data_IF_116158128365
#
_entry.id   IF_116158128365
#
_cell.length_a   1.000
_cell.length_b   1.000
_cell.length_c   1.000
_cell.angle_alpha   90.00
_cell.angle_beta   90.00
_cell.angle_gamma   90.00
#
_symmetry.space_group_name_H-M   'P 1'
#
loop_
_entity.id
_entity.type
_entity.pdbx_description
1 polymer ?
#
# COMPACT_ATOMS: atom_id res chain seq x y z
N UNK A 1 43.07 7.80 12.05
CA UNK A 1 44.37 7.54 12.86
C UNK A 1 44.95 6.02 12.96
N UNK A 2 46.36 5.81 13.38
CA UNK A 2 46.80 4.58 12.88
C UNK A 2 47.01 4.09 14.62
N UNK A 3 47.02 2.67 14.70
CA UNK A 3 47.25 2.50 15.95
C UNK A 3 48.49 2.83 16.90
N UNK A 4 49.62 2.90 16.16
CA UNK A 4 50.39 3.79 16.55
C UNK A 4 50.14 4.75 17.29
N UNK A 5 49.36 6.08 16.52
CA UNK A 5 49.10 7.28 17.20
C UNK A 5 48.13 7.19 18.64
N UNK A 6 47.40 6.05 18.10
CA UNK A 6 45.99 5.99 19.32
C UNK A 6 47.25 5.29 20.52
N UNK A 7 47.99 4.69 20.34
CA UNK A 7 48.63 4.45 21.55
C UNK A 7 49.34 5.46 22.26
N UNK A 8 50.15 6.19 21.46
CA UNK A 8 50.85 7.46 22.28
C UNK A 8 50.10 8.39 22.50
N UNK A 9 48.78 8.70 22.29
CA UNK A 9 47.75 9.44 23.09
C UNK A 9 47.25 8.98 24.50
N UNK A 10 46.99 7.62 24.35
CA UNK A 10 46.43 7.30 25.27
C UNK A 10 47.15 6.90 26.28
N UNK A 11 48.86 6.62 25.78
CA UNK A 11 50.32 6.84 27.38
C UNK A 11 50.03 8.36 27.53
N UNK A 12 49.72 9.17 26.45
CA UNK A 12 50.00 10.82 27.27
C UNK A 12 48.95 11.42 27.96
N UNK A 13 47.71 10.68 27.75
CA UNK A 13 46.55 11.30 28.18
C UNK A 13 46.49 10.58 29.94
N UNK A 14 47.30 9.23 29.54
CA UNK A 14 47.74 8.67 31.30
C UNK A 14 48.70 9.39 32.26
N UNK A 15 49.93 10.51 31.37
CA UNK A 15 50.78 11.00 31.95
C UNK A 15 52.13 10.02 31.87
N UNK A 16 52.06 8.82 31.01
CA UNK A 16 53.26 8.23 30.86
C UNK A 16 54.26 8.21 30.29
N UNK A 17 55.46 8.33 30.55
CA UNK A 17 56.85 8.14 29.55
C UNK A 17 56.87 7.06 29.12
N UNK A 18 57.50 7.05 27.56
CA UNK A 18 57.71 5.71 27.40
C UNK A 18 58.70 4.69 27.86
N UNK A 19 59.25 5.45 28.67
CA UNK A 19 60.03 4.47 29.77
C UNK A 19 59.64 4.03 30.83
N UNK A 20 58.45 4.30 31.51
CA UNK A 20 57.62 4.28 32.39
C UNK A 20 56.25 3.38 31.93
N UNK A 21 55.94 2.98 30.74
CA UNK A 21 55.16 2.51 29.92
C UNK A 21 55.79 1.14 29.54
N UNK A 22 57.33 0.73 29.31
CA UNK A 22 57.86 -0.35 28.67
C UNK A 22 58.64 -0.64 30.08
N UNK A 23 58.45 -0.17 31.45
CA UNK A 23 58.62 -0.85 33.00
C UNK A 23 57.19 -1.81 32.96
N UNK A 24 56.40 -0.52 32.76
CA UNK A 24 54.68 -1.42 33.40
C UNK A 24 54.65 -2.86 32.42
N UNK A 25 54.82 -2.78 31.10
CA UNK A 25 53.98 -4.16 30.03
C UNK A 25 55.19 -4.73 30.02
N UNK A 26 56.57 -4.57 30.55
CA UNK A 26 57.93 -6.13 30.43
C UNK A 26 58.44 -5.75 28.94
N UNK A 27 58.29 -4.90 27.95
CA UNK A 27 58.56 -4.28 26.57
C UNK A 27 59.71 -3.40 26.75
N UNK A 28 60.76 -3.34 25.83
CA UNK A 28 61.45 -2.31 25.82
C UNK A 28 61.15 -0.64 25.15
N UNK A 29 61.36 0.05 26.13
CA UNK A 29 61.35 1.29 25.80
C UNK A 29 61.22 1.83 24.16
N UNK A 30 62.38 1.37 23.46
CA UNK A 30 62.84 1.21 21.91
C UNK A 30 62.11 0.64 21.08
N UNK A 31 60.74 -0.50 21.24
CA UNK A 31 59.99 -1.32 20.87
C UNK A 31 58.57 -0.64 21.28
N UNK A 32 58.85 -0.13 21.96
CA UNK A 32 57.44 0.71 22.63
C UNK A 32 57.17 2.03 21.55
N UNK A 33 58.71 2.64 21.14
CA UNK A 33 58.48 3.87 20.53
C UNK A 33 58.24 3.39 19.02
N UNK A 34 58.89 2.36 18.63
CA UNK A 34 58.77 2.17 16.86
C UNK A 34 57.64 1.37 16.35
N UNK A 35 56.26 1.12 17.81
CA UNK A 35 55.43 0.80 17.21
C UNK A 35 54.45 2.74 17.29
N UNK A 36 54.57 3.32 18.38
CA UNK A 36 53.91 4.57 18.30
C UNK A 36 54.13 5.30 16.90
N UNK A 37 55.31 5.34 16.57
CA UNK A 37 56.39 5.86 15.55
C UNK A 37 55.70 4.69 13.90
N UNK A 38 55.15 3.99 14.40
CA UNK A 38 54.34 2.80 13.06
C UNK A 38 55.48 2.06 12.14
N UNK A 39 56.41 1.89 12.88
CA UNK A 39 57.61 1.37 12.06
C UNK A 39 57.76 -0.27 12.41
N UNK A 40 56.84 -0.49 13.72
CA UNK A 40 56.54 -1.62 13.26
C UNK A 40 54.93 -2.03 14.30
N UNK A 41 54.43 -3.20 13.82
CA UNK A 41 53.19 -3.55 13.87
C UNK A 41 53.46 -4.62 15.16
N UNK A 42 52.47 -4.46 16.26
CA UNK A 42 52.34 -5.31 17.17
C UNK A 42 51.92 -6.44 17.18
N UNK A 43 52.06 -7.22 17.49
CA UNK A 43 51.55 -8.64 18.02
C UNK A 43 50.34 -8.88 18.85
N UNK A 44 49.55 -9.82 18.94
CA UNK A 44 48.70 -10.02 19.64
C UNK A 44 49.05 -9.70 21.19
N UNK A 45 50.06 -10.87 21.56
CA UNK A 45 50.56 -11.22 22.85
C UNK A 45 51.18 -9.51 23.15
N UNK A 46 52.11 -9.00 22.28
CA UNK A 46 52.42 -7.47 22.41
C UNK A 46 51.16 -6.51 23.10
N UNK A 47 50.62 -6.94 22.13
CA UNK A 47 48.74 -5.62 22.45
C UNK A 47 48.60 -6.15 24.02
N UNK A 48 48.14 -7.51 24.44
CA UNK A 48 48.17 -7.79 25.70
C UNK A 48 49.02 -7.01 26.55
N UNK A 49 50.60 -7.41 26.38
CA UNK A 49 51.36 -6.48 27.32
C UNK A 49 51.32 -5.29 27.67
N UNK A 50 51.10 -4.84 26.68
CA UNK A 50 50.41 -2.99 26.47
C UNK A 50 49.27 -2.48 27.20
N UNK A 51 48.08 -3.76 27.07
CA UNK A 51 46.85 -3.14 27.36
C UNK A 51 46.74 -3.90 28.89
N UNK A 52 47.88 -4.45 29.45
CA UNK A 52 48.22 -4.87 30.96
C UNK A 52 48.83 -3.63 31.49
N UNK A 53 49.82 -3.19 30.68
CA UNK A 53 50.98 -2.12 31.39
C UNK A 53 49.89 -0.78 31.26
N UNK A 54 49.65 -0.49 30.43
CA UNK A 54 48.35 0.63 30.42
C UNK A 54 47.16 0.81 30.82
N UNK A 55 46.89 -0.74 31.91
CA UNK A 55 46.02 -1.07 33.08
C UNK A 55 44.40 -0.59 32.32
N UNK A 56 44.68 -1.30 31.27
CA UNK A 56 43.23 -1.32 30.55
C UNK A 56 43.21 -2.71 29.79
N UNK A 57 41.82 -2.90 29.44
CA UNK A 57 41.46 -4.30 28.44
C UNK A 57 42.22 -4.05 27.49
N UNK A 58 42.03 -5.52 26.84
CA UNK A 58 42.40 -5.14 25.13
C UNK A 58 41.49 -4.56 24.10
N UNK A 59 40.56 -5.06 24.57
CA UNK A 59 39.26 -4.11 23.69
C UNK A 59 39.12 -2.70 23.60
N UNK A 60 39.50 -1.96 25.29
CA UNK A 60 40.04 -0.32 25.03
C UNK A 60 41.00 0.30 24.57
N UNK A 61 41.94 -1.29 24.49
CA UNK A 61 43.12 -0.41 23.96
C UNK A 61 43.11 0.08 22.23
N UNK A 62 42.12 -1.36 21.44
CA UNK A 62 42.01 -1.02 20.31
C UNK A 62 40.83 -0.47 20.07
N UNK A 63 40.11 0.50 20.75
CA UNK A 63 39.66 1.64 20.55
C UNK A 63 37.39 1.31 20.52
N UNK A 64 37.55 0.00 21.20
CA UNK A 64 35.72 -0.06 21.02
C UNK A 64 34.91 1.20 21.77
N UNK A 65 35.81 2.42 21.90
CA UNK A 65 34.90 3.67 22.42
C UNK A 65 34.90 4.01 20.74
N UNK A 66 35.06 3.76 19.60
CA UNK A 66 34.77 4.55 18.54
C UNK A 66 33.09 3.95 17.95
N UNK A 67 32.53 2.49 18.98
CA UNK A 67 31.30 2.54 18.81
C UNK A 67 30.37 2.05 19.51
N UNK A 68 30.51 3.21 20.80
CA UNK A 68 29.50 2.84 22.34
C UNK A 68 28.98 4.06 22.36
N UNK A 69 27.35 4.13 22.11
CA UNK A 69 26.32 4.48 23.03
C UNK A 69 26.60 3.87 24.28
N UNK A 70 25.61 4.15 24.82
CA UNK A 70 26.10 4.51 26.65
C UNK A 70 26.27 3.15 27.55
N UNK A 71 26.86 3.08 28.52
CA UNK A 71 27.28 1.95 29.51
C UNK A 71 26.46 2.23 30.73
N UNK A 72 25.30 1.22 31.26
CA UNK A 72 24.72 1.11 32.38
C UNK A 72 24.60 -0.07 32.69
N UNK A 73 24.52 -0.12 34.15
CA UNK A 73 24.75 -1.79 34.78
C UNK A 73 23.84 -2.32 34.74
N UNK A 74 22.36 -1.48 34.69
CA UNK A 74 21.02 -2.20 34.34
C UNK A 74 21.26 -3.00 32.42
N UNK A 75 22.47 -2.41 31.81
CA UNK A 75 22.16 -3.18 30.61
C UNK A 75 23.18 -4.33 30.58
N UNK A 76 24.08 -4.60 31.06
CA UNK A 76 24.60 -5.67 31.46
C UNK A 76 23.65 -6.89 32.29
N UNK A 77 23.03 -5.92 33.38
CA UNK A 77 21.92 -7.14 33.57
C UNK A 77 21.03 -8.14 32.72
N UNK A 78 20.79 -6.69 32.12
CA UNK A 78 19.33 -7.10 30.59
C UNK A 78 20.11 -8.29 29.85
N UNK A 79 21.35 -7.54 29.34
CA UNK A 79 22.10 -8.96 28.45
C UNK A 79 22.47 -10.73 29.28
N UNK A 80 22.41 -10.15 30.34
CA UNK A 80 22.56 -11.43 31.60
C UNK A 80 21.36 -12.15 31.98
N UNK A 81 19.93 -11.39 31.43
CA UNK A 81 18.74 -12.32 31.34
C UNK A 81 18.15 -12.88 30.19
N UNK A 82 18.51 -11.93 29.20
CA UNK A 82 18.20 -12.35 27.60
C UNK A 82 18.90 -14.04 27.41
N UNK A 83 20.09 -14.03 27.86
CA UNK A 83 20.86 -15.09 27.85
C UNK A 83 20.01 -16.34 28.22
N UNK A 84 18.94 -16.39 28.76
CA UNK A 84 18.78 -17.61 29.85
C UNK A 84 17.20 -17.94 29.37
N UNK A 85 17.07 -16.91 28.44
CA UNK A 85 15.74 -16.87 27.60
C UNK A 85 15.32 -18.29 26.66
N UNK A 86 14.33 -18.44 26.50
CA UNK A 86 14.02 -19.67 25.32
C UNK A 86 13.94 -18.44 24.07
N UNK A 87 14.33 -19.68 23.02
CA UNK A 87 14.58 -18.81 22.03
C UNK A 87 13.29 -17.76 21.38
N UNK A 88 12.35 -18.59 21.43
CA UNK A 88 10.94 -17.88 21.25
C UNK A 88 10.80 -16.41 21.85
N UNK A 89 11.33 -16.75 23.09
CA UNK A 89 10.69 -14.69 23.72
C UNK A 89 12.12 -14.65 23.88
N UNK A 90 13.14 -14.76 23.27
CA UNK A 90 14.53 -13.90 22.60
C UNK A 90 13.53 -13.24 21.50
N UNK A 91 13.09 -14.06 20.48
CA UNK A 91 12.78 -12.86 19.28
C UNK A 91 11.54 -12.10 19.60
N UNK A 92 10.39 -12.49 20.55
CA UNK A 92 9.40 -11.38 20.93
C UNK A 92 10.63 -9.79 21.51
N UNK A 93 11.28 -10.47 22.04
CA UNK A 93 12.06 -8.90 23.17
C UNK A 93 13.02 -8.60 21.73
N UNK A 94 13.60 -9.43 21.13
CA UNK A 94 13.83 -8.46 19.99
C UNK A 94 13.08 -7.78 18.71
N UNK A 95 11.78 -7.98 18.64
CA UNK A 95 10.65 -7.27 17.90
C UNK A 95 10.14 -6.36 18.85
N UNK A 96 10.16 -6.08 20.50
CA UNK A 96 9.61 -4.90 21.36
C UNK A 96 10.66 -4.14 21.48
N UNK A 97 12.24 -4.46 21.37
CA UNK A 97 13.20 -3.82 21.28
C UNK A 97 13.85 -2.94 19.89
N UNK A 98 13.33 -3.74 18.56
CA UNK A 98 13.56 -2.74 17.51
C UNK A 98 12.12 -2.21 17.55
N UNK A 99 10.91 -2.28 18.53
CA UNK A 99 10.03 -1.05 18.29
C UNK A 99 10.03 0.15 18.97
N UNK A 100 11.11 -0.19 20.19
CA UNK A 100 11.63 1.11 21.07
C UNK A 100 12.91 1.73 20.39
N UNK A 101 13.47 1.55 19.67
CA UNK A 101 14.79 2.40 19.24
C UNK A 101 14.08 2.75 17.74
N UNK A 102 12.96 2.57 16.95
CA UNK A 102 12.38 3.25 16.09
C UNK A 102 10.80 4.37 16.51
N UNK A 103 11.48 5.29 17.13
CA UNK A 103 10.74 6.64 17.53
C UNK A 103 10.78 7.05 16.60
N UNK A 104 9.53 6.92 15.38
CA UNK A 104 9.54 7.76 14.05
C UNK A 104 10.31 7.46 13.45
N UNK A 105 10.09 6.35 11.91
CA UNK A 105 10.57 6.43 11.14
C UNK A 105 10.23 5.40 10.18
N UNK A 106 9.41 4.56 9.66
CA UNK A 106 9.16 4.10 8.10
C UNK A 106 10.19 4.51 7.66
N UNK A 107 11.33 3.28 7.22
CA UNK A 107 12.34 3.93 6.48
C UNK A 107 12.26 4.24 5.18
N UNK A 108 13.26 4.85 4.46
CA UNK A 108 13.11 5.49 3.03
C UNK A 108 12.43 5.47 2.21
N UNK A 109 11.57 4.00 2.12
CA UNK A 109 10.46 3.64 1.67
C UNK A 109 10.02 1.96 2.28
N UNK A 110 8.44 2.62 2.98
CA UNK A 110 7.56 1.54 3.59
C UNK A 110 7.15 0.64 2.78
N UNK A 111 6.35 -0.41 3.21
CA UNK A 111 5.12 -1.25 2.59
C UNK A 111 4.46 -0.04 2.69
N UNK A 112 3.92 -0.51 1.28
CA UNK A 112 2.48 0.49 1.47
C UNK A 112 0.97 -0.25 0.50
N UNK A 113 -0.13 -0.02 0.74
CA UNK A 113 -0.99 -0.19 0.94
C UNK A 113 -1.50 0.37 -0.82
N UNK A 114 -1.56 0.06 -1.89
CA UNK A 114 -1.85 -0.06 -3.52
C UNK A 114 -2.92 -0.32 -3.83
N UNK A 115 -3.62 -0.65 -3.49
CA UNK A 115 -5.18 -1.26 -3.78
C UNK A 115 -5.95 -1.75 -2.67
N UNK A 116 -7.56 -1.32 -2.45
CA UNK A 116 -8.30 -2.02 -2.32
C UNK A 116 -9.35 -2.29 -3.38
N UNK A 117 -9.87 -3.33 -3.09
CA UNK A 117 -10.96 -4.26 -3.90
C UNK A 117 -11.98 -4.76 -3.48
N UNK A 118 -13.44 -4.56 -3.71
CA UNK A 118 -14.38 -5.00 -2.69
C UNK A 118 -15.05 -6.11 -3.63
N UNK A 119 -14.88 -7.40 -3.19
CA UNK A 119 -15.27 -8.10 -4.53
C UNK A 119 -16.43 -9.04 -3.97
N UNK A 120 -17.67 -9.39 -5.07
CA UNK A 120 -18.43 -10.26 -4.58
C UNK A 120 -18.76 -11.62 -5.96
N UNK A 121 -17.73 -12.26 -5.11
CA UNK A 121 -17.47 -13.61 -5.78
C UNK A 121 -19.02 -14.77 -5.97
N UNK A 122 -19.66 -14.52 -7.06
CA UNK A 122 -20.77 -15.33 -7.16
C UNK A 122 -21.60 -15.28 -5.96
N UNK A 123 -22.67 -16.48 -5.41
CA UNK A 123 -23.46 -17.49 -4.48
C UNK A 123 -22.23 -17.16 -3.37
N UNK A 124 -21.15 -17.04 -3.30
CA UNK A 124 -20.78 -17.62 -2.08
C UNK A 124 -19.35 -16.57 -1.18
N UNK A 125 -20.10 -15.35 -1.66
CA UNK A 125 -19.98 -14.22 -0.59
C UNK A 125 -18.93 -13.36 -0.57
N UNK A 126 -19.34 -11.94 0.20
CA UNK A 126 -18.31 -11.01 0.28
C UNK A 126 -16.54 -11.20 0.42
N UNK A 127 -16.13 -10.25 -0.31
CA UNK A 127 -14.23 -10.22 0.28
C UNK A 127 -13.89 -8.99 -0.42
N UNK A 128 -12.53 -8.82 0.48
CA UNK A 128 -12.00 -7.56 0.21
C UNK A 128 -10.94 -8.42 -0.27
N UNK A 129 -10.29 -7.53 -1.11
CA UNK A 129 -9.06 -7.96 -1.71
C UNK A 129 -7.69 -6.84 -1.18
N UNK A 130 -6.62 -7.00 -0.82
CA UNK A 130 -5.65 -5.89 -0.37
C UNK A 130 -4.44 -6.03 -1.08
N UNK A 131 -4.12 -5.24 -1.93
CA UNK A 131 -2.51 -5.17 -2.94
C UNK A 131 -1.45 -4.41 -2.00
N UNK A 132 -0.86 -4.61 -2.16
CA UNK A 132 0.78 -4.26 -1.04
C UNK A 132 1.56 -3.95 -2.22
N UNK A 133 2.54 -3.14 -1.78
CA UNK A 133 3.83 -3.01 -2.54
C UNK A 133 5.21 -3.87 -2.51
N UNK A 134 4.83 -4.63 -1.64
CA UNK A 134 6.03 -6.13 -1.66
C UNK A 134 5.24 -7.48 -1.49
N UNK A 135 5.79 -8.22 -1.36
CA UNK A 135 5.30 -9.76 -1.43
C UNK A 135 5.47 -9.90 0.49
N UNK A 136 4.25 -9.83 0.82
CA UNK A 136 3.33 -10.04 2.09
C UNK A 136 2.74 -11.25 2.21
N UNK A 137 2.40 -12.04 1.31
CA UNK A 137 1.77 -13.21 1.27
C UNK A 137 2.27 -14.66 1.17
N UNK A 138 3.74 -14.59 0.58
CA UNK A 138 4.51 -15.83 0.07
C UNK A 138 6.35 -15.53 0.47
N UNK A 139 5.71 -15.07 2.23
CA UNK A 139 7.53 -14.92 2.90
C UNK A 139 7.62 -16.23 2.96
N UNK A 140 9.73 -16.30 2.75
CA UNK A 140 9.87 -17.34 2.79
C UNK A 140 10.23 -17.75 4.15
N UNK A 141 10.04 -18.93 4.26
CA UNK A 141 10.26 -19.33 6.02
C UNK A 141 11.74 -19.37 6.36
N UNK A 142 12.63 -19.74 5.48
CA UNK A 142 14.17 -19.79 5.76
C UNK A 142 14.51 -18.39 5.69
N UNK A 143 13.75 -17.21 5.56
CA UNK A 143 14.33 -15.93 5.73
C UNK A 143 14.05 -14.94 6.56
N UNK A 144 12.32 -15.32 6.69
CA UNK A 144 11.65 -14.94 8.16
C UNK A 144 10.24 -15.92 8.83
N UNK A 145 10.93 -17.04 9.49
CA UNK A 145 9.79 -17.62 10.18
C UNK A 145 8.42 -17.30 10.50
N UNK A 146 7.78 -17.80 9.92
CA UNK A 146 5.91 -17.98 9.96
C UNK A 146 5.48 -16.63 9.58
N UNK A 147 6.41 -15.87 8.84
CA UNK A 147 6.18 -14.81 7.98
C UNK A 147 4.50 -14.38 7.91
N UNK A 148 4.30 -15.07 6.55
CA UNK A 148 2.94 -15.66 5.94
C UNK A 148 2.02 -15.79 6.98
N UNK A 149 2.69 -16.71 8.13
CA UNK A 149 1.26 -17.19 9.26
C UNK A 149 1.07 -15.95 10.62
N UNK A 150 2.24 -14.91 10.21
CA UNK A 150 2.20 -14.08 11.34
C UNK A 150 1.62 -12.66 11.13
N UNK A 151 1.54 -12.44 9.22
CA UNK A 151 1.38 -11.36 8.72
C UNK A 151 -0.65 -11.89 8.60
N UNK A 152 -0.73 -13.12 8.59
CA UNK A 152 -2.50 -13.25 8.53
C UNK A 152 -3.41 -13.07 10.04
N UNK A 153 -2.87 -12.62 10.98
CA UNK A 153 -3.75 -12.24 12.03
C UNK A 153 -3.40 -11.06 11.99
N UNK A 154 -2.66 -10.05 10.87
CA UNK A 154 -2.82 -8.67 11.58
C UNK A 154 -3.96 -8.22 10.57
N UNK A 155 -5.17 -8.58 10.14
CA UNK A 155 -6.44 -8.32 10.08
C UNK A 155 -7.20 -8.69 10.52
N UNK A 156 -8.00 -7.38 11.30
CA UNK A 156 -9.36 -7.42 12.02
C UNK A 156 -10.90 -7.07 11.35
N UNK A 157 -11.54 -7.47 11.35
CA UNK A 157 -12.82 -6.81 10.43
C UNK A 157 -14.06 -6.48 12.05
N UNK A 158 -14.27 -5.33 12.13
CA UNK A 158 -15.46 -5.21 13.09
C UNK A 158 -16.63 -4.34 12.47
N UNK A 159 -17.88 -4.73 13.33
CA UNK A 159 -19.52 -3.42 12.95
C UNK A 159 -18.92 -2.44 13.35
N UNK A 160 -20.26 -1.67 13.06
CA UNK A 160 -20.60 -0.24 13.40
C UNK A 160 -20.53 -0.11 14.59
N UNK A 161 -20.44 -1.16 15.70
CA UNK A 161 -20.48 -1.05 16.70
C UNK A 161 -19.31 -1.27 18.24
N UNK A 162 -18.39 -1.24 16.72
CA UNK A 162 -16.62 -1.92 17.27
C UNK A 162 -17.28 -3.40 17.97
N UNK A 163 -17.84 -4.44 17.53
CA UNK A 163 -17.76 -5.75 17.42
C UNK A 163 -16.88 -6.33 16.71
N UNK A 164 -16.20 -7.44 17.03
CA UNK A 164 -15.75 -7.86 16.13
C UNK A 164 -16.30 -9.04 15.16
N UNK A 165 -16.15 -8.96 14.13
CA UNK A 165 -16.69 -10.04 12.72
C UNK A 165 -15.37 -10.87 13.01
N UNK A 166 -15.70 -12.35 12.78
CA UNK A 166 -14.91 -13.24 12.34
C UNK A 166 -14.57 -13.34 10.20
N UNK A 167 -13.32 -13.32 10.44
CA UNK A 167 -12.85 -13.69 9.00
C UNK A 167 -12.07 -14.35 9.10
N UNK A 168 -12.39 -14.86 7.42
CA UNK A 168 -10.78 -15.72 7.26
C UNK A 168 -9.69 -14.67 6.09
N UNK A 169 -8.54 -14.71 6.60
CA UNK A 169 -7.09 -14.37 6.15
C UNK A 169 -6.41 -15.39 4.68
N UNK A 170 -6.28 -14.80 3.32
CA UNK A 170 -6.42 -15.98 2.44
C UNK A 170 -5.35 -15.15 2.28
N UNK A 171 -4.00 -15.84 2.14
CA UNK A 171 -2.56 -15.42 0.95
C UNK A 171 -3.29 -15.77 -0.56
N UNK A 172 -2.85 -14.36 -1.50
CA UNK A 172 -2.65 -14.53 -2.60
C UNK A 172 -1.71 -15.35 -3.67
N UNK A 173 -1.39 -16.35 -2.66
CA UNK A 173 -0.44 -17.50 -3.65
C UNK A 173 -1.11 -18.50 -3.65
N UNK A 174 -2.52 -18.69 -3.93
CA UNK A 174 -3.25 -20.09 -4.86
C UNK A 174 -3.32 -19.35 -6.04
N UNK A 175 -2.42 -20.02 -6.89
CA UNK A 175 -2.86 -19.30 -8.25
C UNK A 175 -4.45 -19.77 -8.65
N UNK A 176 -4.35 -18.41 -8.37
CA UNK A 176 -6.05 -17.76 -9.80
C UNK A 176 -5.32 -17.46 -10.88
N UNK A 177 -5.64 -18.05 -11.90
CA UNK A 177 -5.32 -17.62 -13.08
C UNK A 177 -3.83 -17.50 -13.72
N UNK A 178 -2.60 -18.15 -12.93
CA UNK A 178 -1.68 -17.97 -13.93
C UNK A 178 -0.70 -16.98 -13.57
N UNK A 179 -0.92 -15.85 -12.48
CA UNK A 179 -0.17 -15.09 -12.37
C UNK A 179 -0.20 -15.03 -10.52
N UNK A 180 1.35 -14.79 -10.16
CA UNK A 180 2.00 -14.50 -8.93
C UNK A 180 1.19 -13.42 -8.00
N UNK A 181 0.23 -13.70 -7.64
CA UNK A 181 -0.14 -12.60 -6.32
C UNK A 181 0.10 -12.58 -5.24
N UNK A 182 1.47 -12.90 -5.01
CA UNK A 182 2.39 -12.77 -3.65
C UNK A 182 2.14 -11.68 -2.78
N UNK A 183 1.68 -10.35 -3.15
CA UNK A 183 1.31 -9.37 -2.96
C UNK A 183 0.12 -8.67 -2.15
N UNK A 184 -0.87 -10.16 -2.47
CA UNK A 184 -2.11 -9.81 -1.95
C UNK A 184 -2.09 -10.76 -0.76
N UNK A 185 -3.75 -10.24 -0.12
CA UNK A 185 -4.31 -10.85 1.13
C UNK A 185 -5.99 -10.44 0.98
N UNK A 186 -6.86 -11.61 0.51
CA UNK A 186 -8.38 -11.78 1.02
C UNK A 186 -8.48 -11.48 2.02
N UNK A 187 -8.91 -10.86 2.69
CA UNK A 187 -10.02 -10.84 3.89
C UNK A 187 -11.57 -10.94 3.72
N UNK A 188 -12.13 -12.03 3.96
CA UNK A 188 -13.33 -13.07 3.86
C UNK A 188 -14.10 -12.95 5.59
N UNK A 189 -15.33 -12.28 5.41
CA UNK A 189 -16.37 -12.40 6.43
C UNK A 189 -16.79 -14.03 6.53
N UNK A 190 -17.02 -14.71 7.56
CA UNK A 190 -17.11 -15.89 7.88
C UNK A 190 -19.02 -15.99 8.18
N UNK A 191 -19.51 -14.86 8.13
CA UNK A 191 -21.08 -14.23 8.43
C UNK A 191 -21.09 -13.66 7.09
N UNK A 192 -22.02 -13.27 6.87
CA UNK A 192 -23.06 -12.77 5.64
C UNK A 192 -23.03 -11.38 5.98
N UNK A 193 -22.32 -10.16 5.90
CA UNK A 193 -22.35 -8.74 6.08
C UNK A 193 -23.81 -8.36 5.81
N UNK A 194 -24.15 -7.42 6.63
CA UNK A 194 -25.70 -7.04 6.16
C UNK A 194 -25.66 -5.83 4.95
N UNK A 195 -26.05 -5.13 4.15
CA UNK A 195 -26.27 -4.63 3.31
C UNK A 195 -26.47 -3.06 3.65
N UNK A 196 -25.80 -1.80 3.20
CA UNK A 196 -26.17 -0.53 3.81
C UNK A 196 -25.17 -0.72 5.31
N UNK A 197 -24.66 -1.84 6.04
CA UNK A 197 -24.42 -1.42 7.24
C UNK A 197 -22.69 -0.88 7.05
N UNK A 198 -22.01 0.02 8.09
CA UNK A 198 -20.57 0.39 7.98
C UNK A 198 -19.97 -0.31 8.53
N UNK A 199 -18.53 -0.74 7.91
CA UNK A 199 -17.47 -1.84 8.60
C UNK A 199 -16.39 -1.17 8.51
N UNK A 200 -15.18 -1.64 9.50
CA UNK A 200 -14.00 -1.42 9.71
C UNK A 200 -13.30 -2.57 9.43
N UNK A 201 -11.92 -2.26 8.62
CA UNK A 201 -11.57 -3.48 8.57
C UNK A 201 -9.77 -2.77 8.60
N UNK A 202 -9.45 -3.02 9.95
CA UNK A 202 -7.87 -2.62 10.45
C UNK A 202 -7.15 -3.56 9.97
N UNK A 203 -5.79 -3.10 9.73
CA UNK A 203 -4.70 -3.38 8.87
C UNK A 203 -2.99 -3.17 10.15
N UNK A 204 -2.98 -4.39 10.20
CA UNK A 204 -1.85 -4.20 11.40
C UNK A 204 -0.29 -3.60 10.93
N UNK A 205 0.31 -2.50 11.42
CA UNK A 205 1.76 -2.11 11.04
C UNK A 205 2.63 -3.10 11.03
N UNK A 206 2.31 -3.91 11.77
CA UNK A 206 3.21 -4.82 12.01
C UNK A 206 3.26 -6.20 10.85
N UNK A 207 2.22 -5.69 9.70
CA UNK A 207 2.89 -6.82 8.64
C UNK A 207 3.77 -6.29 7.49
N UNK A 208 4.79 -7.51 7.65
CA UNK A 208 6.32 -7.57 7.26
C UNK A 208 6.04 -7.63 6.02
N UNK A 209 7.04 -7.03 5.00
CA UNK A 209 7.35 -7.64 3.50
C UNK A 209 8.50 -8.51 3.69
N UNK A 210 8.80 -9.77 2.42
CA UNK A 210 10.29 -10.15 2.51
C UNK A 210 11.48 -9.62 2.21
N UNK A 211 11.36 -8.33 2.23
CA UNK A 211 11.82 -7.59 2.26
C UNK A 211 12.55 -6.74 3.89
N UNK A 212 11.89 -7.29 4.70
CA UNK A 212 11.38 -6.92 5.81
C UNK A 212 11.48 -5.54 6.10
N UNK A 213 10.24 -5.02 5.01
CA UNK A 213 9.59 -3.42 5.30
C UNK A 213 8.13 -3.56 6.02
N UNK A 214 7.87 -2.51 6.72
CA UNK A 214 7.01 -2.63 7.45
C UNK A 214 5.79 -1.43 7.30
N UNK A 215 4.52 -1.95 6.95
CA UNK A 215 3.70 -0.80 7.13
C UNK A 215 3.96 0.38 7.96
N UNK A 216 3.94 1.96 8.01
CA UNK A 216 4.40 3.25 8.48
C UNK A 216 3.47 2.97 9.63
N UNK A 217 2.22 2.54 9.47
CA UNK A 217 1.27 2.97 10.78
C UNK A 217 -0.10 1.63 10.42
N UNK A 218 -1.08 1.59 11.48
CA UNK A 218 -2.03 0.93 10.89
C UNK A 218 -2.75 1.70 10.27
N UNK A 219 -3.61 0.37 9.32
CA UNK A 219 -4.61 1.37 8.81
C UNK A 219 -5.82 0.91 8.80
N UNK A 220 -6.64 1.56 8.48
CA UNK A 220 -8.41 1.12 8.99
C UNK A 220 -9.19 1.68 8.02
N UNK A 221 -9.92 0.77 6.83
CA UNK A 221 -10.71 0.99 5.90
C UNK A 221 -11.85 1.12 6.44
N UNK A 222 -12.80 1.62 6.02
CA UNK A 222 -14.06 2.17 6.68
C UNK A 222 -15.44 1.48 5.31
N UNK A 223 -15.97 0.77 5.28
CA UNK A 223 -16.75 0.15 3.98
C UNK A 223 -17.62 -0.06 4.33
N UNK A 224 -19.08 -0.21 3.21
CA UNK A 224 -19.94 -0.78 3.57
C UNK A 224 -19.78 -2.40 2.06
N UNK A 225 -20.70 -3.07 1.98
CA UNK A 225 -20.94 -4.15 1.16
C UNK A 225 -20.76 -3.74 -0.40
N UNK A 226 -21.20 -2.16 -0.65
CA UNK A 226 -20.89 -1.74 -2.16
C UNK A 226 -19.60 -1.00 -2.32
N UNK A 227 -19.33 -0.25 -1.01
CA UNK A 227 -17.98 0.88 -1.27
C UNK A 227 -17.46 0.93 -0.44
N UNK A 228 -15.61 1.42 -0.25
CA UNK A 228 -15.28 2.22 0.87
C UNK A 228 -15.67 3.69 0.83
N UNK A 229 -15.91 4.01 1.88
CA UNK A 229 -16.32 5.17 2.45
C UNK A 229 -14.97 6.16 2.97
N UNK A 230 -13.91 5.33 3.87
CA UNK A 230 -12.84 5.80 4.13
C UNK A 230 -11.38 5.16 4.37
N UNK A 231 -10.58 5.58 4.44
CA UNK A 231 -9.10 5.53 4.82
C UNK A 231 -8.41 6.01 5.68
N UNK A 232 -8.36 5.42 6.60
CA UNK A 232 -7.47 6.34 7.70
C UNK A 232 -5.94 5.10 7.91
N UNK A 233 -4.76 6.05 8.01
CA UNK A 233 -4.27 7.29 7.79
C UNK A 233 -5.11 7.88 5.99
N UNK A 234 -5.24 8.80 6.07
CA UNK A 234 -5.46 9.03 4.34
C UNK A 234 -4.62 9.37 3.97
N UNK A 235 -4.76 8.52 2.77
CA UNK A 235 -3.90 8.17 1.53
C UNK A 235 -4.57 8.76 0.38
N UNK A 236 -4.48 9.83 -0.14
CA UNK A 236 -4.67 10.83 -1.34
C UNK A 236 -4.72 9.79 -2.29
N UNK A 237 -3.69 8.82 -2.77
CA UNK A 237 -3.91 7.67 -4.25
C UNK A 237 -4.57 6.92 -3.68
N UNK A 238 -4.83 6.34 -2.85
CA UNK A 238 -6.26 5.15 -2.10
C UNK A 238 -7.16 5.82 -2.21
N UNK A 239 -7.36 7.30 -1.65
CA UNK A 239 -8.73 7.59 -1.71
C UNK A 239 -9.15 8.53 -3.14
N UNK A 240 -8.09 8.46 -3.51
CA UNK A 240 -8.81 9.72 -4.93
C UNK A 240 -9.77 9.06 -6.07
N UNK A 241 -10.05 7.49 -5.98
CA UNK A 241 -11.38 6.93 -6.79
C UNK A 241 -12.54 7.10 -5.94
N UNK A 242 -12.58 7.23 -4.50
CA UNK A 242 -13.78 7.62 -3.35
C UNK A 242 -14.17 8.58 -3.44
N UNK A 243 -13.06 9.49 -3.48
CA UNK A 243 -13.27 11.11 -2.71
C UNK A 243 -13.67 11.91 -3.95
N UNK A 244 -14.49 11.60 -4.88
CA UNK A 244 -14.97 12.17 -6.14
C UNK A 244 -15.45 11.41 -6.96
N UNK A 245 -16.94 11.37 -7.22
CA UNK A 245 -17.03 11.15 -8.95
C UNK A 245 -16.46 11.07 -9.88
N UNK A 246 -15.77 10.24 -10.40
CA UNK A 246 -15.52 10.37 -11.74
C UNK A 246 -16.14 9.51 -13.26
N UNK A 247 -15.68 10.07 -14.22
CA UNK A 247 -16.14 9.68 -15.59
C UNK A 247 -15.52 9.14 -15.95
N UNK A 248 -15.43 7.86 -15.74
CA UNK A 248 -14.18 6.55 -15.80
C UNK A 248 -14.27 6.36 -17.24
N UNK A 249 -15.16 6.25 -18.37
CA UNK A 249 -15.48 5.86 -19.97
C UNK A 249 -16.65 6.24 -19.91
N UNK A 250 -16.57 6.84 -21.77
CA UNK A 250 -17.75 6.87 -22.45
C UNK A 250 -17.26 6.07 -23.63
N UNK A 251 -18.67 5.41 -24.56
CA UNK A 251 -18.15 4.85 -25.84
C UNK A 251 -18.16 5.63 -26.78
N UNK A 252 -18.63 7.45 -26.83
CA UNK A 252 -18.35 7.91 -27.26
C UNK A 252 -17.68 8.80 -26.74
N UNK A 253 -16.29 9.46 -27.38
CA UNK A 253 -15.21 10.43 -26.84
C UNK A 253 -16.09 11.87 -26.92
N UNK A 254 -15.22 12.61 -26.51
CA UNK A 254 -15.68 14.49 -27.11
C UNK A 254 -14.68 14.92 -28.11
N UNK A 255 -15.07 15.37 -28.75
CA UNK A 255 -14.53 14.91 -30.46
C UNK A 255 -14.57 14.03 -31.77
N UNK A 256 -15.68 13.07 -31.58
CA UNK A 256 -15.68 12.10 -31.95
C UNK A 256 -16.53 12.44 -33.28
N UNK A 257 -16.58 11.61 -34.46
CA UNK A 257 -17.39 12.20 -36.16
C UNK A 257 -17.39 11.12 -35.98
N UNK A 258 -18.50 11.24 -37.18
CA UNK A 258 -19.03 9.89 -37.81
C UNK A 258 -20.15 8.95 -36.99
N UNK A 259 -20.46 9.25 -36.00
CA UNK A 259 -21.71 9.34 -34.53
C UNK A 259 -22.78 8.49 -35.16
N UNK A 260 -22.94 6.86 -35.26
CA UNK A 260 -23.94 7.07 -35.87
C UNK A 260 -25.75 7.71 -35.06
N UNK A 261 -26.62 8.21 -35.99
CA UNK A 261 -27.69 9.03 -35.66
C UNK A 261 -28.59 8.01 -34.51
N UNK A 262 -28.45 6.81 -34.41
CA UNK A 262 -29.57 5.73 -33.07
C UNK A 262 -28.64 5.44 -31.86
N UNK A 263 -27.29 6.19 -32.08
CA UNK A 263 -26.51 5.75 -30.70
C UNK A 263 -27.04 5.68 -29.50
N UNK A 264 -27.03 4.83 -28.72
CA UNK A 264 -27.19 5.05 -27.12
C UNK A 264 -25.36 5.56 -26.79
N UNK A 265 -26.06 6.34 -26.00
CA UNK A 265 -24.30 7.44 -25.00
C UNK A 265 -24.23 6.06 -23.90
N UNK A 266 -23.14 5.40 -23.97
CA UNK A 266 -23.37 4.50 -22.46
C UNK A 266 -21.79 5.06 -21.87
N UNK A 267 -22.67 5.59 -20.39
CA UNK A 267 -21.12 6.41 -19.60
C UNK A 267 -20.94 5.03 -18.24
N UNK A 268 -19.65 5.10 -18.12
CA UNK A 268 -19.54 4.45 -16.49
C UNK A 268 -18.32 5.20 -15.82
N UNK A 269 -18.93 5.43 -14.17
CA UNK A 269 -18.44 5.98 -13.45
C UNK A 269 -17.78 5.63 -12.17
N UNK A 270 -16.90 5.54 -11.40
CA UNK A 270 -15.77 5.02 -10.58
C UNK A 270 -16.49 4.93 -9.48
N UNK A 271 -17.75 5.25 -9.37
CA UNK A 271 -18.60 4.44 -8.06
C UNK A 271 -19.91 4.22 -8.33
N UNK A 272 -21.15 3.48 -7.60
CA UNK A 272 -22.23 3.44 -7.57
C UNK A 272 -22.86 4.92 -8.11
N UNK A 273 -23.93 4.57 -9.11
CA UNK A 273 -24.58 5.82 -9.30
C UNK A 273 -25.85 5.49 -9.54
N UNK A 274 -26.32 4.20 -8.68
CA UNK A 274 -28.18 3.74 -8.95
C UNK A 274 -28.55 3.70 -7.55
N UNK A 275 -28.36 3.92 -6.33
CA UNK A 275 -28.60 3.32 -4.92
C UNK A 275 -29.70 4.57 -4.56
N UNK A 276 -30.32 3.87 -4.00
CA UNK A 276 -32.00 4.73 -3.61
C UNK A 276 -32.06 5.89 -3.44
N UNK A 277 -30.79 6.68 -2.59
CA UNK A 277 -30.21 7.74 -2.13
C UNK A 277 -30.15 9.03 -3.25
N UNK A 278 -29.51 8.19 -4.27
CA UNK A 278 -28.94 9.12 -5.20
C UNK A 278 -29.95 9.13 -6.58
N UNK A 279 -30.61 8.21 -6.99
CA UNK A 279 -31.13 7.50 -8.15
C UNK A 279 -31.85 8.52 -8.86
N UNK A 280 -32.68 8.84 -8.25
CA UNK A 280 -33.85 10.01 -8.56
C UNK A 280 -32.96 11.65 -8.93
N UNK A 281 -32.15 11.92 -7.89
CA UNK A 281 -31.70 13.22 -8.00
C UNK A 281 -30.57 12.58 -9.76
N UNK A 282 -29.79 12.06 -9.86
CA UNK A 282 -28.51 11.55 -10.99
C UNK A 282 -29.90 11.09 -12.57
N UNK A 283 -31.09 10.75 -12.04
CA UNK A 283 -31.90 10.86 -13.71
C UNK A 283 -31.89 12.50 -14.10
N UNK A 284 -31.86 13.77 -12.95
CA UNK A 284 -32.13 15.01 -13.67
C UNK A 284 -30.70 15.03 -14.16
N UNK A 285 -29.37 14.74 -13.69
CA UNK A 285 -28.38 15.10 -13.80
C UNK A 285 -27.65 15.36 -15.35
N UNK A 286 -28.65 15.04 -16.58
CA UNK A 286 -28.12 14.77 -18.38
C UNK A 286 -29.03 15.84 -19.29
N UNK A 287 -28.09 16.52 -20.17
CA UNK A 287 -29.07 17.07 -21.04
C UNK A 287 -28.31 16.64 -22.22
N UNK A 288 -28.99 16.47 -23.39
CA UNK A 288 -28.51 16.92 -24.76
C UNK A 288 -28.70 17.80 -25.44
N UNK A 289 -27.85 18.66 -26.17
CA UNK A 289 -28.64 19.90 -26.86
C UNK A 289 -27.64 19.80 -28.25
N UNK A 290 -28.25 20.01 -29.73
CA UNK A 290 -27.47 20.47 -30.90
C UNK A 290 -26.75 21.83 -30.31
N UNK A 291 -25.34 21.74 -31.50
CA UNK A 291 -24.86 23.03 -31.46
C UNK A 291 -25.35 24.52 -31.80
N UNK A 292 -27.12 24.53 -32.39
CA UNK A 292 -27.66 25.14 -32.34
C UNK A 292 -28.21 25.53 -31.01
N UNK A 293 -28.07 24.82 -30.02
CA UNK A 293 -28.67 24.96 -28.75
C UNK A 293 -30.32 24.43 -28.96
N UNK A 294 -30.91 23.70 -29.95
CA UNK A 294 -31.85 22.59 -29.51
C UNK A 294 -31.68 21.90 -29.15
N UNK A 295 -33.09 21.66 -27.81
CA UNK A 295 -32.80 20.26 -26.99
C UNK A 295 -33.24 19.07 -27.95
N UNK A 296 -32.44 17.88 -27.12
CA UNK A 296 -32.78 16.75 -27.53
C UNK A 296 -33.54 15.92 -26.40
N UNK A 297 -34.54 15.30 -26.79
CA UNK A 297 -34.90 14.80 -25.32
C UNK A 297 -34.50 13.47 -25.46
N UNK A 298 -34.65 12.89 -24.35
CA UNK A 298 -33.53 11.89 -23.96
C UNK A 298 -33.84 10.76 -22.53
N UNK A 299 -33.93 9.56 -22.62
CA UNK A 299 -34.47 8.94 -22.02
C UNK A 299 -32.87 8.57 -20.91
N UNK A 300 -32.97 8.62 -20.06
CA UNK A 300 -32.05 7.73 -18.99
C UNK A 300 -31.71 7.01 -18.23
N UNK A 301 -31.23 5.47 -18.56
CA UNK A 301 -31.28 4.39 -18.33
C UNK A 301 -30.29 3.98 -17.52
N UNK A 302 -30.70 3.50 -16.09
CA UNK A 302 -29.92 3.00 -15.22
C UNK A 302 -30.66 1.56 -14.74
N UNK A 303 -29.58 0.68 -14.55
CA UNK A 303 -30.17 -0.46 -13.82
C UNK A 303 -30.75 -0.61 -12.43
N UNK A 304 -31.54 -1.35 -11.84
CA UNK A 304 -32.31 -1.43 -11.02
C UNK A 304 -31.56 -1.11 -9.88
N UNK A 305 -32.16 -0.20 -8.66
CA UNK A 305 -31.83 -0.24 -7.57
C UNK A 305 -30.75 -1.19 -6.58
N UNK A 306 -31.14 -2.08 -7.08
CA UNK A 306 -30.84 -3.56 -5.65
C UNK A 306 -29.36 -4.26 -7.22
N UNK A 307 -29.16 -3.91 -8.15
CA UNK A 307 -28.27 -4.84 -8.70
C UNK A 307 -26.69 -4.26 -8.48
N UNK A 308 -26.20 -5.30 -8.17
CA UNK A 308 -24.98 -5.46 -7.66
C UNK A 308 -23.81 -5.83 -8.49
N UNK A 309 -24.08 -6.06 -10.15
CA UNK A 309 -23.10 -6.34 -11.45
C UNK A 309 -22.44 -4.67 -11.44
N UNK A 310 -21.39 -4.81 -12.50
CA UNK A 310 -20.97 -3.17 -12.66
C UNK A 310 -22.17 -2.55 -13.65
N UNK A 311 -23.04 -3.09 -13.79
CA UNK A 311 -24.42 -1.57 -14.45
C UNK A 311 -24.74 -0.88 -13.54
N UNK A 312 -24.38 -1.03 -11.90
CA UNK A 312 -24.45 0.48 -11.03
C UNK A 312 -23.67 1.30 -11.19
N UNK A 313 -22.57 1.12 -11.81
CA UNK A 313 -21.37 2.30 -11.98
C UNK A 313 -21.93 2.89 -13.88
N UNK A 314 -22.88 2.58 -14.33
CA UNK A 314 -23.31 2.55 -15.83
C UNK A 314 -24.39 3.44 -16.06
N UNK A 315 -24.54 4.64 -16.56
CA UNK A 315 -25.84 5.02 -17.39
C UNK A 315 -26.20 4.87 -18.95
N UNK A 316 -26.75 5.22 -19.28
CA UNK A 316 -27.16 4.73 -20.92
C UNK A 316 -28.44 5.98 -20.84
N UNK A 317 -27.83 7.10 -21.81
CA UNK A 317 -28.35 8.21 -22.62
C UNK A 317 -29.21 7.80 -24.02
N UNK A 318 -30.08 7.51 -23.80
CA UNK A 318 -31.30 7.20 -24.95
C UNK A 318 -32.10 7.98 -25.82
N UNK A 319 -31.01 8.56 -26.82
CA UNK A 319 -32.13 10.05 -27.27
C UNK A 319 -33.47 9.31 -27.88
N UNK A 320 -34.69 10.03 -27.48
CA UNK A 320 -35.91 9.79 -27.56
C UNK A 320 -36.40 9.42 -29.02
N UNK A 321 -35.40 10.23 -29.99
CA UNK A 321 -36.20 10.12 -31.37
C UNK A 321 -34.43 10.73 -32.40
N UNK A 322 -34.01 9.65 -33.35
CA UNK A 322 -33.27 9.65 -34.25
C UNK A 322 -32.22 11.17 -34.21
N UNK A 323 -30.76 11.58 -33.86
CA UNK A 323 -30.37 12.25 -34.18
C UNK A 323 -30.26 13.15 -35.23
N UNK A 324 -30.09 14.27 -35.94
CA UNK A 324 -30.04 14.77 -37.45
C UNK A 324 -28.70 14.50 -37.77
N UNK A 325 -28.61 13.71 -39.22
CA UNK A 325 -26.72 13.61 -39.76
C UNK A 325 -26.47 14.97 -39.89
N UNK A 326 -25.44 15.00 -39.83
CA UNK A 326 -23.96 15.30 -39.86
C UNK A 326 -24.34 17.04 -39.08
N UNK A 327 -24.98 16.52 -37.38
CA UNK A 327 -25.10 17.92 -36.38
C UNK A 327 -24.28 17.42 -35.38
N UNK A 328 -23.49 18.51 -35.05
CA UNK A 328 -22.92 18.50 -33.56
C UNK A 328 -23.90 18.45 -32.60
N UNK A 329 -23.54 17.16 -31.32
CA UNK A 329 -24.62 17.36 -30.14
C UNK A 329 -23.31 17.95 -28.95
N UNK A 330 -24.20 18.08 -27.91
CA UNK A 330 -23.25 18.16 -27.15
C UNK A 330 -24.14 17.58 -25.71
N UNK A 331 -23.79 16.98 -25.20
CA UNK A 331 -23.80 16.11 -23.68
C UNK A 331 -23.37 16.56 -23.11
N UNK A 332 -24.45 16.96 -21.95
CA UNK A 332 -23.69 17.93 -20.47
C UNK A 332 -23.78 16.89 -19.04
N UNK A 333 -22.89 16.83 -18.68
CA UNK A 333 -23.13 15.49 -17.19
C UNK A 333 -23.42 16.61 -16.31
N UNK A 334 -24.53 16.71 -14.92
CA UNK A 334 -24.10 18.07 -14.72
C UNK A 334 -22.85 17.94 -12.80
N UNK A 335 -22.42 18.60 -12.09
CA UNK A 335 -21.26 18.71 -11.70
C UNK A 335 -21.84 18.24 -10.35
N UNK A 336 -23.15 18.37 -10.24
CA UNK A 336 -24.17 17.79 -9.32
C UNK A 336 -24.20 16.17 -9.09
N UNK A 337 -24.34 15.58 -9.95
CA UNK A 337 -24.25 14.02 -10.58
C UNK A 337 -23.33 13.35 -8.57
N UNK A 338 -24.03 12.52 -8.32
CA UNK A 338 -23.80 11.87 -7.34
C UNK A 338 -23.40 10.49 -7.03
N UNK A 339 -22.46 10.10 -6.84
CA UNK A 339 -22.43 8.47 -6.19
C UNK A 339 -22.89 8.16 -4.62
N UNK A 340 -22.74 6.73 -4.97
CA UNK A 340 -23.58 6.17 -3.62
C UNK A 340 -22.27 6.53 -2.42
N UNK A 341 -21.75 6.54 -2.45
CA UNK A 341 -20.70 7.47 -1.27
C UNK A 341 -21.12 8.57 -0.81
N UNK A 342 -21.89 9.64 -1.69
CA UNK A 342 -22.70 10.84 -1.59
C UNK A 342 -21.70 11.79 -2.35
N UNK A 343 -20.36 11.29 -2.57
CA UNK A 343 -19.37 12.21 -3.75
C UNK A 343 -19.87 12.89 -5.16
N UNK A 344 -19.92 13.87 -4.90
CA UNK A 344 -20.25 14.90 -6.33
C UNK A 344 -19.47 14.30 -7.80
N UNK A 345 -19.22 14.95 -8.32
CA UNK A 345 -18.49 14.66 -9.71
C UNK A 345 -17.83 15.91 -9.92
N UNK A 346 -18.36 17.08 -9.01
CA UNK A 346 -17.75 18.47 -8.66
C UNK A 346 -16.95 19.05 -9.89
N UNK A 347 -17.46 19.25 -11.36
CA UNK A 347 -17.67 19.88 -12.47
C UNK A 347 -18.56 19.30 -13.44
N UNK A 348 -18.71 20.11 -13.87
CA UNK A 348 -19.63 19.59 -15.68
C UNK A 348 -18.43 18.90 -16.65
N UNK A 349 -18.93 17.62 -17.16
CA UNK A 349 -18.78 16.33 -17.80
C UNK A 349 -18.91 16.89 -19.04
N UNK A 350 -18.48 17.83 -20.34
CA UNK A 350 -19.28 17.92 -21.79
C UNK A 350 -18.64 17.17 -22.47
N UNK A 351 -19.46 16.14 -23.61
CA UNK A 351 -18.90 15.67 -24.87
C UNK A 351 -19.34 16.07 -25.84
N UNK A 352 -19.05 16.23 -26.78
CA UNK A 352 -19.28 17.40 -28.09
C UNK A 352 -19.00 16.13 -28.89
N UNK A 353 -20.13 15.43 -29.76
CA UNK A 353 -19.71 14.93 -31.02
C UNK A 353 -20.61 15.11 -32.28
N UNK A 354 -20.16 14.67 -33.53
CA UNK A 354 -20.46 14.96 -34.68
C UNK A 354 -20.98 13.70 -35.24
N UNK A 355 -22.21 13.54 -35.67
CA UNK A 355 -23.25 12.62 -36.48
C UNK A 355 -22.64 12.00 -37.76
N UNK A 356 -22.79 10.89 -37.62
CA UNK A 356 -22.30 10.52 -39.73
C UNK A 356 -23.58 11.23 -40.54
N UNK A 357 -23.61 10.69 -41.64
CA UNK A 357 -24.80 10.79 -42.52
C UNK A 357 -25.53 9.35 -42.02
N UNK A 358 -27.12 9.59 -42.33
CA UNK A 358 -28.56 8.74 -42.34
C UNK A 358 -28.03 7.90 -42.44
N UNK A 359 -27.25 6.74 -43.50
CA UNK A 359 -27.45 5.89 -44.42
C UNK A 359 -26.72 5.20 -44.08
N UNK A 360 -26.47 4.66 -42.62
CA UNK A 360 -25.66 3.11 -43.02
C UNK A 360 -26.26 1.89 -41.75
N UNK A 361 -27.65 1.82 -42.43
CA UNK A 361 -27.91 0.10 -41.99
C UNK A 361 -27.51 -0.83 -42.67
N UNK A 362 -27.04 -1.98 -41.43
CA UNK A 362 -26.46 -3.12 -42.29
C UNK A 362 -26.01 -3.31 -44.06
N UNK A 363 -24.94 -3.56 -43.80
CA UNK A 363 -24.86 -4.77 -44.88
C UNK A 363 -25.48 -5.97 -44.66
N UNK A 364 -26.93 -6.67 -45.02
CA UNK A 364 -26.65 -8.09 -44.65
C UNK A 364 -25.94 -9.13 -45.70
N UNK A 365 -25.51 -9.18 -45.03
CA UNK A 365 -24.51 -10.83 -45.54
C UNK A 365 -26.13 -11.70 -46.20
N UNK A 366 -25.94 -11.45 -47.52
CA UNK A 366 -26.50 -12.85 -48.56
C UNK A 366 -25.59 -12.36 -49.74
N UNK A 367 -24.62 -13.12 -49.53
CA UNK A 367 -24.13 -13.34 -51.03
C UNK A 367 -23.94 -15.14 -50.47
N UNK A 368 -24.50 -15.72 -51.54
CA UNK A 368 -24.22 -17.71 -51.06
C UNK A 368 -24.08 -17.81 -52.09
N UNK A 369 -23.13 -19.06 -52.16
CA UNK A 369 -22.42 -20.07 -53.28
C UNK A 369 -21.44 -20.45 -53.15
N UNK A 370 -21.14 -21.84 -53.01
CA UNK A 370 -21.50 -23.40 -53.06
C UNK A 370 -21.15 -24.23 -52.74
N UNK A 371 -21.59 -25.55 -53.11
CA UNK A 371 -21.46 -26.53 -53.20
C UNK A 371 -20.16 -27.06 -53.63
N UNK A 372 -19.48 -27.81 -52.91
CA UNK A 372 -18.10 -29.05 -53.49
C UNK A 372 -17.56 -29.40 -52.53
#
# INVERSE_FOLDING_TARGET
>A
MNFGDHLKQIRESRMLSTSKLAKQSGLSQSFIWRIESGEKQPTLETLRKLSLGLGMSLGELLGEELLSEPESPKINRIIGNIRKLPVEQIDALDSFIASLSQGHAAGENPLTLQAIHLNHPGKDGFAIELVFSANVSAIMDHRIPDGTKRNMTGFHLFDEGMKEVPVDVIPGNEKMLGQKAERTFIVRPRTRLTDGRVYKLNISKLLQANNYKYLKENHTITFSTYEIIDITPFNKKLCSPYLSLTLDNSNIASGDKNVPVNTDIKLTFSNNVITDAVRDHNLQCFSLESSKKQPVEIDVIMAGPNDNSEQKKEIIIHPRHGLDSNTVYILTISENLQGGNQKLLGADKIITFTTGDANITGTDEQDGSSIA
#
